data_IF_549331378773
#
_entry.id   IF_549331378773
#
_cell.length_a   1.000
_cell.length_b   1.000
_cell.length_c   1.000
_cell.angle_alpha   90.00
_cell.angle_beta   90.00
_cell.angle_gamma   90.00
#
_symmetry.space_group_name_H-M   'P 1'
#
loop_
_entity.id
_entity.type
_entity.pdbx_description
1 polymer ?
#
# COMPACT_ATOMS: atom_id res chain seq x y z
N UNK A 1 -36.99 -16.57 4.25
CA UNK A 1 -35.86 -16.86 4.85
C UNK A 1 -34.93 -15.51 4.59
N UNK A 2 -34.61 -15.04 5.98
CA UNK A 2 -33.75 -13.37 5.95
C UNK A 2 -32.71 -13.89 5.91
N UNK A 3 -31.39 -13.98 5.31
CA UNK A 3 -30.24 -14.40 5.32
C UNK A 3 -29.81 -13.12 6.48
N UNK A 4 -29.41 -13.40 7.57
CA UNK A 4 -28.87 -12.26 8.35
C UNK A 4 -27.37 -12.64 8.22
N UNK A 5 -27.31 -11.21 7.27
CA UNK A 5 -25.69 -11.46 7.04
C UNK A 5 -24.78 -11.29 8.02
N UNK A 6 -24.10 -11.96 7.98
CA UNK A 6 -22.77 -12.51 9.48
C UNK A 6 -21.59 -11.11 9.46
N UNK A 7 -21.30 -11.27 10.81
CA UNK A 7 -20.79 -9.89 11.47
C UNK A 7 -19.55 -9.71 10.63
N UNK A 8 -18.90 -11.00 10.33
CA UNK A 8 -17.54 -11.54 9.12
C UNK A 8 -18.10 -11.10 7.97
N UNK A 9 -19.47 -10.61 7.28
CA UNK A 9 -19.38 -10.57 5.89
C UNK A 9 -19.43 -9.31 5.39
N UNK A 10 -19.63 -8.47 7.28
CA UNK A 10 -20.11 -7.05 6.95
C UNK A 10 -18.57 -6.37 7.54
N UNK A 11 -17.37 -6.70 7.87
CA UNK A 11 -16.27 -6.84 7.94
C UNK A 11 -15.77 -6.55 6.96
N UNK A 12 -15.75 -7.96 6.10
CA UNK A 12 -15.00 -7.97 5.11
C UNK A 12 -15.69 -7.17 4.03
N UNK A 13 -17.15 -6.63 4.18
CA UNK A 13 -17.54 -5.72 2.93
C UNK A 13 -17.02 -3.81 3.22
N UNK A 14 -16.59 -3.63 4.13
CA UNK A 14 -15.76 -2.83 4.84
C UNK A 14 -14.78 -2.37 4.63
N UNK A 15 -13.48 -3.78 5.03
CA UNK A 15 -12.41 -3.89 3.94
C UNK A 15 -12.45 -3.59 2.84
N UNK A 16 -13.29 -4.09 1.93
CA UNK A 16 -13.28 -4.17 0.11
C UNK A 16 -13.31 -2.77 0.00
N UNK A 17 -14.54 -2.00 0.59
CA UNK A 17 -15.08 -0.39 0.41
C UNK A 17 -14.05 0.45 0.80
N UNK A 18 -12.84 -0.13 1.58
CA UNK A 18 -11.73 0.70 1.92
C UNK A 18 -10.83 0.59 0.66
N UNK A 19 -10.92 -0.33 0.29
CA UNK A 19 -9.69 -0.88 -0.84
C UNK A 19 -10.38 0.02 -1.95
N UNK A 20 -11.24 0.04 -2.61
CA UNK A 20 -12.04 0.65 -3.82
C UNK A 20 -11.41 1.72 -3.96
N UNK A 21 -10.87 2.30 -2.53
CA UNK A 21 -10.31 4.11 -3.13
C UNK A 21 -9.28 4.32 -3.72
N UNK A 22 -8.68 2.87 -3.70
CA UNK A 22 -6.95 2.82 -4.59
C UNK A 22 -7.19 2.50 -6.05
N UNK A 23 -8.68 2.45 -6.01
CA UNK A 23 -8.60 1.59 -7.53
C UNK A 23 -8.72 3.10 -8.56
N UNK A 24 -7.91 3.45 -9.75
CA UNK A 24 -7.29 4.40 -10.72
C UNK A 24 -8.66 4.48 -11.49
N UNK A 25 -9.25 5.45 -11.93
CA UNK A 25 -10.27 5.79 -12.14
C UNK A 25 -10.57 6.79 -13.72
N UNK A 26 -8.95 7.18 -13.59
CA UNK A 26 -8.82 8.47 -14.68
C UNK A 26 -7.83 7.52 -15.95
N UNK A 27 -8.38 8.15 -17.03
CA UNK A 27 -7.93 7.23 -18.27
C UNK A 27 -6.24 7.42 -18.15
N UNK A 28 -5.49 6.46 -18.47
CA UNK A 28 -4.17 6.32 -18.34
C UNK A 28 -3.12 7.64 -19.11
N UNK A 29 -2.19 7.94 -18.66
CA UNK A 29 -1.52 9.19 -19.50
C UNK A 29 -2.09 10.68 -19.11
N UNK A 30 -3.22 10.56 -18.52
CA UNK A 30 -3.50 12.10 -18.67
C UNK A 30 -2.90 12.89 -17.35
N UNK A 31 -3.58 14.30 -17.45
CA UNK A 31 -2.82 14.51 -16.02
C UNK A 31 -4.05 14.63 -14.93
N UNK A 32 -5.32 13.81 -14.88
CA UNK A 32 -5.41 13.47 -13.77
C UNK A 32 -5.02 12.06 -13.33
N UNK A 33 -4.75 11.65 -14.41
CA UNK A 33 -4.44 9.83 -14.22
C UNK A 33 -3.39 10.39 -12.95
N UNK A 34 -2.08 11.46 -13.38
CA UNK A 34 -0.97 11.61 -12.56
C UNK A 34 -1.32 12.18 -10.69
N UNK A 35 -2.54 13.05 -11.29
CA UNK A 35 -2.58 13.52 -10.15
C UNK A 35 -3.40 12.51 -9.31
N UNK A 36 -4.26 11.36 -9.80
CA UNK A 36 -5.02 10.49 -8.76
C UNK A 36 -3.66 9.76 -8.09
N UNK A 37 -2.79 8.93 -9.00
CA UNK A 37 -2.35 8.02 -8.84
C UNK A 37 -0.94 8.49 -7.69
N UNK A 38 -0.70 10.05 -8.02
CA UNK A 38 0.44 10.83 -6.51
C UNK A 38 -0.45 10.71 -5.97
N UNK A 39 -2.02 10.52 -5.68
CA UNK A 39 -2.41 11.13 -4.19
C UNK A 39 -2.53 9.91 -3.66
N UNK A 40 -2.64 8.55 -4.38
CA UNK A 40 -3.04 7.77 -3.79
C UNK A 40 -1.59 6.85 -3.78
N UNK A 41 -0.48 6.67 -4.29
CA UNK A 41 0.77 6.18 -3.97
C UNK A 41 1.29 7.21 -3.07
N UNK A 42 1.32 8.55 -2.44
CA UNK A 42 1.22 9.19 -1.22
C UNK A 42 0.89 8.87 0.34
N UNK A 43 -0.82 8.64 0.16
CA UNK A 43 -1.36 8.11 0.80
C UNK A 43 -0.65 6.89 1.45
N UNK A 44 -0.38 5.70 0.78
CA UNK A 44 0.23 4.17 0.82
C UNK A 44 1.25 5.12 1.92
N UNK A 45 2.13 5.35 1.22
CA UNK A 45 3.91 6.17 1.72
C UNK A 45 3.65 6.44 3.12
N UNK A 46 2.61 7.38 3.33
CA UNK A 46 2.56 8.04 5.05
C UNK A 46 1.80 6.62 5.75
N UNK A 47 1.19 6.25 4.85
CA UNK A 47 0.31 5.22 6.17
C UNK A 47 1.47 3.95 6.57
N UNK A 48 1.82 3.76 5.22
CA UNK A 48 2.93 2.50 5.87
C UNK A 48 4.49 3.01 6.78
N UNK A 49 4.45 4.02 5.91
CA UNK A 49 5.34 4.80 7.66
C UNK A 49 5.00 4.81 8.68
N UNK A 50 3.58 5.09 8.76
CA UNK A 50 3.38 5.43 10.19
C UNK A 50 3.10 4.43 10.93
N UNK A 51 2.57 3.13 9.99
CA UNK A 51 2.31 1.24 10.73
C UNK A 51 3.90 1.14 11.01
N UNK A 52 5.05 1.26 10.53
CA UNK A 52 6.19 0.66 10.32
C UNK A 52 6.22 1.54 12.00
N UNK A 53 6.69 2.90 12.12
CA UNK A 53 6.66 3.61 13.41
C UNK A 53 6.07 3.11 14.63
N UNK A 54 4.64 3.23 14.24
CA UNK A 54 3.75 2.60 15.61
C UNK A 54 4.45 1.05 15.84
N UNK A 55 4.81 0.01 14.97
CA UNK A 55 5.77 -1.50 15.49
C UNK A 55 6.81 -1.55 16.33
N UNK A 56 7.52 0.08 15.94
CA UNK A 56 8.89 0.23 16.48
C UNK A 56 8.88 0.99 17.86
N UNK A 57 8.11 1.91 17.88
CA UNK A 57 7.96 2.64 19.00
C UNK A 57 7.35 2.26 20.18
N UNK A 58 6.06 1.46 20.10
CA UNK A 58 5.46 0.49 20.56
C UNK A 58 5.67 -0.76 21.08
N UNK A 59 6.79 -1.29 21.01
CA UNK A 59 7.23 -2.61 20.27
C UNK A 59 7.29 -3.41 22.22
N UNK A 60 6.98 -4.56 22.65
CA UNK A 60 6.19 -5.32 23.71
C UNK A 60 5.13 -4.33 24.17
N UNK A 61 4.20 -3.36 23.58
CA UNK A 61 3.17 -2.89 24.31
C UNK A 61 1.92 -2.85 23.81
N UNK A 62 2.08 -3.77 21.65
CA UNK A 62 1.05 -3.79 21.40
C UNK A 62 1.15 -5.73 21.64
N UNK A 63 -0.79 -5.93 21.31
CA UNK A 63 -0.94 -7.34 22.13
C UNK A 63 -0.35 -8.15 20.36
N UNK A 64 -0.31 -9.43 20.40
CA UNK A 64 -0.04 -10.16 19.24
C UNK A 64 -1.31 -9.91 17.62
N UNK A 65 -2.29 -9.79 18.16
CA UNK A 65 -3.58 -9.35 17.52
C UNK A 65 -3.71 -7.98 17.06
N UNK A 66 -2.93 -6.96 18.18
CA UNK A 66 -2.47 -5.45 17.11
C UNK A 66 -1.64 -5.75 16.41
N UNK A 67 -0.62 -6.60 16.86
CA UNK A 67 1.02 -6.51 15.62
C UNK A 67 0.39 -7.58 14.18
N UNK A 68 -0.58 -8.23 14.41
CA UNK A 68 -1.08 -9.61 13.30
C UNK A 68 -1.80 -8.55 12.23
N UNK A 69 -2.51 -7.51 12.93
CA UNK A 69 -3.54 -6.85 12.00
C UNK A 69 -2.47 -5.54 11.53
N UNK A 70 -1.74 -4.53 11.66
CA UNK A 70 -0.70 -3.94 11.40
C UNK A 70 0.63 -4.76 10.48
N UNK A 71 0.43 -5.59 10.54
CA UNK A 71 1.71 -6.45 9.64
C UNK A 71 0.65 -7.18 8.45
N UNK A 72 -0.80 -7.54 8.48
CA UNK A 72 -1.49 -7.52 7.20
C UNK A 72 -1.60 -6.28 7.05
N UNK A 73 -2.07 -4.95 7.16
CA UNK A 73 -2.20 -4.08 6.46
C UNK A 73 -1.02 -3.42 5.98
N UNK A 74 0.30 -3.81 6.17
CA UNK A 74 1.28 -3.40 5.81
C UNK A 74 1.43 -4.23 4.40
N UNK A 75 1.45 -5.33 4.64
CA UNK A 75 1.06 -6.55 3.14
C UNK A 75 -0.02 -6.28 1.93
N UNK A 76 -0.84 -5.80 2.79
CA UNK A 76 -2.06 -5.41 1.66
C UNK A 76 -1.90 -3.83 0.73
N UNK A 77 -0.95 -2.80 1.77
CA UNK A 77 -0.27 -1.64 1.05
C UNK A 77 0.53 -2.18 -0.09
N UNK A 78 1.84 -3.08 0.39
CA UNK A 78 2.67 -4.07 -0.50
C UNK A 78 2.01 -4.49 -1.88
N UNK A 79 1.04 -4.55 -2.09
CA UNK A 79 0.19 -5.41 -2.77
C UNK A 79 -0.47 -4.19 -3.81
N UNK A 80 -1.11 -3.04 -2.66
CA UNK A 80 -1.78 -1.87 -3.77
C UNK A 80 -0.26 -0.91 -4.39
N UNK A 81 0.53 -1.04 -3.63
CA UNK A 81 1.88 -0.43 -4.08
C UNK A 81 2.30 -0.88 -5.72
N UNK A 82 2.36 -2.30 -5.46
CA UNK A 82 2.62 -2.98 -6.85
C UNK A 82 2.01 -2.51 -8.05
N UNK A 83 0.58 -2.85 -7.98
CA UNK A 83 -0.41 -2.47 -8.80
C UNK A 83 -0.73 -1.06 -9.43
N UNK A 84 -0.05 -0.27 -8.64
CA UNK A 84 -0.25 1.61 -8.93
C UNK A 84 1.10 1.40 -9.54
N UNK A 85 2.26 0.94 -8.91
CA UNK A 85 3.55 0.78 -10.17
C UNK A 85 2.97 0.04 -11.44
N UNK A 86 2.54 -0.96 -11.96
CA UNK A 86 1.83 -1.37 -13.00
C UNK A 86 1.46 -0.41 -13.58
N UNK A 87 0.47 0.38 -12.79
CA UNK A 87 -0.37 1.11 -13.58
C UNK A 87 0.90 2.34 -14.27
N UNK A 88 1.44 3.38 -13.54
CA UNK A 88 2.53 4.20 -13.63
C UNK A 88 3.43 3.70 -15.11
N UNK A 89 4.12 2.46 -14.91
CA UNK A 89 4.89 1.70 -15.87
C UNK A 89 3.95 1.75 -17.58
N UNK A 90 2.54 1.42 -17.13
CA UNK A 90 1.47 1.48 -18.41
C UNK A 90 1.33 2.65 -19.23
N UNK A 91 1.30 3.75 -18.06
CA UNK A 91 1.22 5.24 -18.50
C UNK A 91 2.22 5.77 -19.05
N UNK A 92 3.62 5.21 -18.59
CA UNK A 92 4.99 5.57 -19.63
C UNK A 92 4.71 4.98 -20.66
N UNK A 93 4.80 3.69 -21.32
CA UNK A 93 4.88 3.29 -22.01
C UNK A 93 4.39 3.96 -23.05
N UNK A 94 2.81 4.10 -22.63
CA UNK A 94 1.61 4.62 -23.86
C UNK A 94 2.10 6.34 -24.18
N UNK A 95 2.93 6.66 -23.20
CA UNK A 95 3.34 7.82 -23.50
C UNK A 95 5.22 7.69 -24.49
N UNK A 96 5.40 6.55 -24.72
CA UNK A 96 7.00 6.18 -25.74
C UNK A 96 7.59 6.49 -24.20
N UNK A 97 7.96 6.57 -23.29
CA UNK A 97 8.94 6.63 -22.13
C UNK A 97 9.03 4.88 -21.69
N UNK A 98 10.07 4.43 -22.03
CA UNK A 98 10.53 3.31 -21.34
C UNK A 98 11.35 3.68 -20.34
N UNK A 99 10.40 3.53 -18.74
CA UNK A 99 10.78 4.15 -17.79
C UNK A 99 11.40 2.06 -16.82
N UNK A 100 11.67 1.06 -17.87
CA UNK A 100 12.65 0.06 -17.20
C UNK A 100 12.82 -0.02 -16.34
N UNK A 101 13.53 0.21 -15.81
CA UNK A 101 14.96 -0.26 -14.18
C UNK A 101 14.71 1.13 -13.23
N UNK A 102 13.34 2.50 -12.95
CA UNK A 102 12.93 2.81 -11.82
C UNK A 102 12.01 2.85 -11.34
N UNK A 103 12.13 1.71 -10.49
CA UNK A 103 11.16 1.32 -9.46
C UNK A 103 11.16 2.47 -8.65
N UNK A 104 10.14 3.48 -8.32
CA UNK A 104 10.42 4.38 -7.26
C UNK A 104 9.78 4.12 -5.98
N UNK A 105 9.23 2.68 -6.10
CA UNK A 105 8.19 2.30 -4.74
C UNK A 105 9.11 1.01 -4.11
N UNK A 106 10.06 0.29 -4.85
CA UNK A 106 11.18 -0.65 -4.24
C UNK A 106 11.94 0.45 -3.68
N UNK A 107 12.60 1.53 -4.54
CA UNK A 107 13.69 2.37 -3.71
C UNK A 107 13.36 3.04 -2.07
N UNK A 108 12.13 2.74 -2.19
CA UNK A 108 11.12 3.68 -0.80
C UNK A 108 11.22 2.25 0.25
N UNK A 109 11.46 1.05 -0.33
CA UNK A 109 11.78 -0.04 0.42
C UNK A 109 13.68 0.05 1.06
N UNK A 110 13.93 0.70 0.29
CA UNK A 110 15.60 -0.06 0.57
C UNK A 110 16.31 1.28 0.72
N UNK A 111 16.35 1.83 1.91
CA UNK A 111 17.74 2.77 2.71
C UNK A 111 17.54 2.56 4.01
N UNK A 112 17.69 0.96 4.46
CA UNK A 112 18.29 0.65 5.68
C UNK A 112 18.48 -0.11 5.70
N UNK A 113 19.42 -0.88 4.86
CA UNK A 113 20.30 -2.53 5.09
C UNK A 113 21.58 -1.61 4.65
N UNK A 114 21.98 -1.40 5.86
CA UNK A 114 23.06 -0.92 6.50
C UNK A 114 23.29 -0.93 8.00
N UNK A 115 23.89 -2.03 8.34
CA UNK A 115 24.74 -2.68 9.35
C UNK A 115 24.68 -2.16 10.62
N UNK A 116 23.51 -2.60 11.53
CA UNK A 116 24.04 -2.81 12.93
C UNK A 116 23.63 -4.13 13.15
N UNK A 117 24.84 -5.24 13.58
CA UNK A 117 25.05 -5.83 14.37
C UNK A 117 23.95 -6.10 15.46
N UNK A 118 22.87 -7.08 15.47
CA UNK A 118 22.15 -7.26 16.85
C UNK A 118 21.83 -8.92 16.93
N UNK A 119 22.69 -9.52 17.84
CA UNK A 119 22.84 -10.94 18.32
C UNK A 119 21.73 -11.10 19.47
N UNK A 120 20.71 -11.81 18.63
CA UNK A 120 19.97 -12.25 19.70
C UNK A 120 18.95 -13.46 19.04
#
# INVERSE_FOLDING_TARGET
MDKKISSFDMLLTQEITNLERFVVKSPLGTNEFWSEWQAKTGEIVVTKAAIKRALKTHKGQLTQEQINKLSSMLEAFKEIASYLELLRQTALKVRGIDASEWDILGGIEGESEGEDDLPF
#
